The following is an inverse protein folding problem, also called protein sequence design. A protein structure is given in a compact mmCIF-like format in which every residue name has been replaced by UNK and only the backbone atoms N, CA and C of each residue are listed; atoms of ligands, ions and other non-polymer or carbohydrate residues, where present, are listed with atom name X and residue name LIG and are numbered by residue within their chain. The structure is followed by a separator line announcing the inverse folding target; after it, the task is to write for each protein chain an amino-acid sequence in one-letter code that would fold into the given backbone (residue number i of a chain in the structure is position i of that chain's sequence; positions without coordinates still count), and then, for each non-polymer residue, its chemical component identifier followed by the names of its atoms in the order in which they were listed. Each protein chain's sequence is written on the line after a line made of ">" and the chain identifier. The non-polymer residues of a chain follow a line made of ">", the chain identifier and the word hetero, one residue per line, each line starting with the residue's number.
data_IF_304438117563
#
_entry.id   IF_304438117563
#
_cell.length_a   1.000
_cell.length_b   1.000
_cell.length_c   1.000
_cell.angle_alpha   90.00
_cell.angle_beta   90.00
_cell.angle_gamma   90.00
#
_symmetry.space_group_name_H-M   'P 1'
#
loop_
_entity.id
_entity.type
_entity.pdbx_description
1 polymer ?
#
# COMPACT_ATOMS: atom_id res chain seq x y z
N UNK A 1 -15.05 4.65 33.75
CA UNK A 1 -13.87 3.85 33.33
C UNK A 1 -13.40 4.84 32.35
N UNK A 2 -12.34 5.58 33.36
CA UNK A 2 -10.96 6.32 32.87
C UNK A 2 -10.21 5.46 31.72
N UNK A 3 -11.11 6.34 30.09
CA UNK A 3 -10.16 5.72 28.53
C UNK A 3 -8.55 6.08 29.16
N UNK A 4 -7.51 5.10 29.35
CA UNK A 4 -6.37 5.11 28.94
C UNK A 4 -6.00 5.86 27.49
N UNK A 5 -5.22 6.94 27.88
CA UNK A 5 -5.14 7.61 26.28
C UNK A 5 -4.38 6.67 25.40
N UNK A 6 -4.83 5.90 24.66
CA UNK A 6 -4.36 4.73 23.72
C UNK A 6 -3.80 5.59 22.51
N UNK A 7 -2.17 5.45 23.42
CA UNK A 7 -0.95 5.48 22.02
C UNK A 7 -1.45 5.29 20.20
N UNK A 8 -1.49 6.03 19.71
CA UNK A 8 -1.88 6.03 18.50
C UNK A 8 -0.44 4.96 17.92
N UNK A 9 -1.44 3.59 17.42
CA UNK A 9 -0.50 2.69 16.60
C UNK A 9 -1.18 2.80 15.41
N UNK A 10 0.02 3.79 14.97
CA UNK A 10 0.05 4.41 13.70
C UNK A 10 1.84 4.47 12.76
N UNK A 11 1.90 3.86 11.72
CA UNK A 11 3.23 4.03 11.23
C UNK A 11 3.66 5.38 11.27
N UNK A 12 4.85 5.90 12.22
CA UNK A 12 5.12 7.20 11.69
C UNK A 12 6.79 7.22 10.70
N UNK A 13 6.49 8.78 10.01
CA UNK A 13 7.64 9.21 8.96
C UNK A 13 8.91 8.68 9.41
N UNK A 14 9.48 7.84 10.59
CA UNK A 14 10.68 7.53 11.03
C UNK A 14 10.64 6.07 10.74
N UNK A 15 9.62 5.52 10.48
CA UNK A 15 9.30 3.30 10.30
C UNK A 15 9.97 3.65 9.22
N UNK A 16 10.27 2.30 9.48
CA UNK A 16 11.21 1.73 8.08
C UNK A 16 9.77 0.97 7.01
N UNK A 17 10.72 0.96 5.80
CA UNK A 17 9.93 0.34 4.52
C UNK A 17 9.51 -1.50 5.37
N UNK A 18 8.07 -1.48 4.72
CA UNK A 18 7.60 -3.26 4.59
C UNK A 18 8.79 -3.99 4.33
N UNK A 19 9.39 -3.90 3.10
CA UNK A 19 10.59 -4.33 2.58
C UNK A 19 11.64 -4.16 3.17
N UNK A 20 11.90 -3.05 3.66
CA UNK A 20 13.66 -3.40 4.66
C UNK A 20 13.25 -4.28 6.08
N UNK A 21 11.64 -4.09 6.57
CA UNK A 21 11.50 -5.21 8.25
C UNK A 21 11.44 -6.61 7.24
N UNK A 22 11.14 -7.24 6.11
CA UNK A 22 11.15 -8.45 5.20
C UNK A 22 12.71 -8.54 5.35
N UNK A 23 13.59 -7.64 4.54
CA UNK A 23 15.08 -7.87 4.73
C UNK A 23 15.83 -8.21 5.57
N UNK A 24 15.00 -7.18 6.60
CA UNK A 24 15.64 -7.47 8.70
C UNK A 24 15.63 -8.94 8.46
N UNK A 25 14.24 -9.62 8.83
CA UNK A 25 13.99 -10.65 8.91
C UNK A 25 14.48 -11.60 8.27
N UNK A 26 14.62 -11.60 6.94
CA UNK A 26 15.57 -12.86 6.20
C UNK A 26 17.10 -12.64 6.31
N UNK A 27 17.52 -11.60 7.38
CA UNK A 27 19.13 -11.32 7.62
C UNK A 27 19.84 -11.34 6.08
N UNK A 28 19.29 -10.49 5.24
CA UNK A 28 20.02 -10.07 3.59
C UNK A 28 20.62 -8.79 4.52
N UNK A 29 20.23 -7.93 4.87
CA UNK A 29 20.74 -6.53 5.46
C UNK A 29 22.16 -6.66 5.39
N UNK A 30 22.36 -5.61 5.13
CA UNK A 30 23.85 -5.30 5.85
C UNK A 30 24.25 -4.77 7.39
N UNK A 31 24.67 -5.23 8.24
CA UNK A 31 25.01 -5.48 9.46
C UNK A 31 24.49 -3.63 10.43
N UNK A 32 25.02 -2.78 9.93
CA UNK A 32 24.75 -1.30 10.05
C UNK A 32 23.36 -1.03 9.83
N UNK A 33 22.84 -1.56 9.06
CA UNK A 33 21.42 -1.19 8.44
C UNK A 33 20.83 -1.85 9.76
N UNK A 34 21.12 -3.73 9.66
CA UNK A 34 20.47 -4.43 11.11
C UNK A 34 20.32 -3.76 12.45
N UNK A 35 21.48 -2.94 12.79
CA UNK A 35 21.17 -2.36 14.08
C UNK A 35 20.65 -1.39 14.10
N UNK A 36 20.21 -0.62 12.85
CA UNK A 36 19.44 1.02 13.07
C UNK A 36 17.79 0.38 13.21
N UNK A 37 17.49 -1.25 12.69
CA UNK A 37 16.01 -1.30 12.39
C UNK A 37 16.09 -2.09 13.82
N UNK A 38 16.86 -2.59 14.48
CA UNK A 38 17.08 -2.91 15.93
C UNK A 38 16.55 -2.41 16.89
N UNK A 39 17.23 -0.97 16.95
CA UNK A 39 17.55 0.47 17.70
C UNK A 39 15.92 0.56 17.31
N UNK A 40 15.52 0.88 15.94
CA UNK A 40 13.69 0.96 15.80
C UNK A 40 12.90 0.54 16.53
N UNK A 41 12.55 -0.89 16.33
CA UNK A 41 12.08 -1.59 17.01
C UNK A 41 11.65 -1.77 18.16
N UNK A 42 13.01 -1.53 19.02
CA UNK A 42 12.94 -1.17 20.61
C UNK A 42 11.70 0.42 21.02
N UNK A 43 11.76 0.77 20.21
CA UNK A 43 10.81 2.00 19.98
C UNK A 43 9.70 2.51 19.51
N UNK A 44 9.24 1.30 18.27
CA UNK A 44 8.28 1.36 18.05
C UNK A 44 7.36 -0.07 17.79
N UNK A 45 6.12 -0.05 18.94
CA UNK A 45 5.24 -1.05 18.76
C UNK A 45 4.84 -1.13 17.49
N UNK A 46 4.63 -0.66 16.82
CA UNK A 46 3.86 -0.59 15.09
C UNK A 46 4.81 -1.39 14.01
N UNK A 47 6.54 -1.22 13.93
CA UNK A 47 6.92 -2.31 13.86
C UNK A 47 7.57 -3.85 14.29
N UNK A 48 7.36 -3.51 15.02
CA UNK A 48 7.43 -4.81 15.98
C UNK A 48 6.26 -5.84 15.98
N UNK A 49 5.38 -5.67 15.77
CA UNK A 49 3.91 -6.18 15.38
C UNK A 49 3.67 -6.59 13.69
N UNK A 50 4.46 -5.23 12.98
CA UNK A 50 4.83 -5.73 11.45
C UNK A 50 5.77 -6.73 11.05
N UNK A 51 6.57 -6.35 12.18
CA UNK A 51 7.39 -7.72 12.05
C UNK A 51 7.18 -9.00 12.47
N UNK A 52 6.18 -9.18 13.23
CA UNK A 52 5.51 -10.53 13.64
C UNK A 52 4.47 -10.98 12.68
N UNK A 53 4.16 -10.11 12.01
CA UNK A 53 2.59 -10.34 11.12
C UNK A 53 3.52 -10.86 10.16
N UNK A 54 4.71 -10.29 9.49
CA UNK A 54 5.47 -10.64 8.23
C UNK A 54 5.83 -12.21 8.94
N UNK A 55 5.77 -12.11 9.86
CA UNK A 55 6.55 -13.97 10.33
C UNK A 55 5.52 -15.08 9.65
N UNK A 56 4.28 -14.55 9.64
CA UNK A 56 3.16 -15.10 10.10
C UNK A 56 3.01 -15.41 8.46
N UNK A 57 3.26 -14.78 7.13
CA UNK A 57 3.05 -14.61 6.08
C UNK A 57 4.39 -15.23 5.09
N UNK A 58 4.50 -16.56 5.28
CA UNK A 58 5.58 -17.01 3.98
C UNK A 58 5.05 -16.82 2.56
N UNK A 59 6.30 -16.87 2.17
CA UNK A 59 5.92 -16.25 0.47
C UNK A 59 4.90 -17.11 -0.34
N UNK A 60 3.87 -17.28 -0.52
CA UNK A 60 2.75 -18.05 -0.96
C UNK A 60 3.77 -19.05 -2.28
N UNK A 61 3.19 -20.02 -2.29
CA UNK A 61 3.62 -20.63 -3.24
C UNK A 61 3.45 -20.62 -4.58
N UNK A 62 4.76 -20.85 -5.60
CA UNK A 62 4.28 -20.42 -7.32
C UNK A 62 2.53 -20.85 -7.84
N UNK A 63 1.71 -20.07 -7.74
CA UNK A 63 0.28 -20.37 -8.35
C UNK A 63 -0.70 -20.33 -7.24
N UNK A 64 -0.34 -19.84 -5.87
CA UNK A 64 -1.45 -19.52 -4.71
C UNK A 64 -2.14 -18.29 -4.78
N UNK A 65 -1.14 -17.48 -5.26
CA UNK A 65 -1.81 -15.91 -5.46
C UNK A 65 -2.38 -16.00 -6.89
N UNK A 66 -3.49 -16.78 -7.30
CA UNK A 66 -4.53 -16.48 -8.40
C UNK A 66 -5.34 -15.78 -7.86
N UNK A 67 -5.34 -14.29 -9.00
CA UNK A 67 -6.34 -13.35 -9.17
C UNK A 67 -7.44 -14.19 -8.70
N UNK A 68 -8.15 -14.32 -7.91
CA UNK A 68 -9.62 -15.44 -7.84
C UNK A 68 -10.34 -14.59 -9.14
N UNK A 69 -11.26 -15.77 -9.94
CA UNK A 69 -11.76 -14.36 -11.08
C UNK A 69 -12.87 -14.34 -10.38
N UNK A 70 -13.13 -12.37 -10.50
CA UNK A 70 -14.34 -12.06 -10.00
C UNK A 70 -15.53 -12.16 -10.51
N UNK A 71 -16.67 -12.73 -9.92
CA UNK A 71 -17.84 -13.32 -10.82
C UNK A 71 -18.30 -12.08 -11.32
N UNK A 72 -18.54 -12.30 -12.41
CA UNK A 72 -19.27 -11.59 -13.34
C UNK A 72 -20.23 -9.93 -12.52
N UNK A 73 -21.04 -11.02 -11.94
CA UNK A 73 -21.93 -10.21 -11.27
C UNK A 73 -21.55 -8.88 -10.41
N UNK A 74 -21.06 -9.64 -9.44
CA UNK A 74 -19.87 -9.00 -8.79
C UNK A 74 -18.82 -7.52 -9.35
N UNK A 75 -18.64 -7.51 -10.14
CA UNK A 75 -18.29 -7.03 -11.40
C UNK A 75 -18.82 -5.83 -11.92
N UNK A 76 -20.03 -6.03 -12.51
CA UNK A 76 -20.73 -5.72 -12.89
C UNK A 76 -21.98 -4.17 -11.75
N UNK A 77 -21.66 -4.86 -10.37
CA UNK A 77 -21.81 -4.52 -9.02
C UNK A 77 -20.76 -3.06 -8.83
N UNK A 78 -19.74 -3.58 -9.19
CA UNK A 78 -18.92 -2.78 -8.31
C UNK A 78 -18.86 -1.45 -9.47
N UNK A 79 -18.60 -1.73 -11.12
CA UNK A 79 -18.74 -1.12 -11.99
C UNK A 79 -20.05 -0.14 -12.20
N UNK A 80 -20.91 -0.38 -11.68
CA UNK A 80 -22.22 0.26 -11.25
C UNK A 80 -22.09 1.20 -10.08
N UNK A 81 -21.50 0.93 -8.93
CA UNK A 81 -21.44 1.69 -7.62
C UNK A 81 -20.38 3.02 -7.94
N UNK A 82 -19.18 2.50 -8.85
CA UNK A 82 -17.81 3.38 -8.75
C UNK A 82 -18.22 3.78 -10.15
N UNK A 83 -18.40 3.51 -10.88
CA UNK A 83 -18.82 4.51 -12.55
C UNK A 83 -19.42 5.78 -12.05
N UNK A 84 -20.60 5.74 -10.80
CA UNK A 84 -21.32 7.12 -10.75
C UNK A 84 -20.30 7.94 -10.05
N UNK A 85 -19.50 7.58 -8.87
CA UNK A 85 -18.59 8.59 -8.48
C UNK A 85 -17.73 9.47 -9.51
N UNK A 86 -17.02 8.34 -10.74
CA UNK A 86 -16.54 9.05 -12.20
C UNK A 86 -17.44 10.03 -12.94
N UNK A 87 -18.25 10.25 -12.88
CA UNK A 87 -19.70 10.73 -13.58
C UNK A 87 -20.19 12.20 -12.68
N UNK A 88 -19.99 11.85 -11.90
CA UNK A 88 -20.01 12.76 -10.49
C UNK A 88 -19.24 13.94 -10.03
N UNK A 89 -18.28 13.89 -11.16
CA UNK A 89 -17.41 15.20 -11.65
C UNK A 89 -16.81 15.44 -12.85
N UNK A 90 -17.75 16.02 -13.41
CA UNK A 90 -17.19 17.02 -14.34
C UNK A 90 -19.14 17.62 -14.51
N UNK A 91 -18.91 18.34 -13.48
CA UNK A 91 -19.58 20.08 -13.63
C UNK A 91 -18.58 21.46 -13.66
N UNK A 92 -18.06 22.13 -14.74
CA UNK A 92 -17.95 23.26 -14.75
C UNK A 92 -15.91 23.53 -15.19
N UNK A 93 -15.94 22.84 -16.13
CA UNK A 93 -15.18 24.17 -17.05
C UNK A 93 -15.12 24.16 -18.56
N UNK A 94 -15.92 25.21 -19.18
CA UNK A 94 -16.32 25.23 -20.71
C UNK A 94 -15.35 26.26 -21.11
N UNK A 95 -14.05 26.34 -22.15
CA UNK A 95 -13.88 27.62 -22.96
C UNK A 95 -12.49 26.70 -23.48
N UNK A 96 -11.97 26.82 -24.74
CA UNK A 96 -12.58 27.41 -26.15
C UNK A 96 -11.10 26.96 -27.07
N UNK A 97 -11.62 26.61 -27.78
CA UNK A 97 -10.65 26.35 -29.25
C UNK A 97 -9.45 25.85 -29.38
N UNK A 98 -8.95 25.43 -30.98
CA UNK A 98 -8.87 24.64 -31.11
C UNK A 98 -7.25 24.20 -31.75
N UNK A 99 -7.11 22.91 -32.56
CA UNK A 99 -5.95 22.34 -33.62
C UNK A 99 -4.86 21.99 -33.09
N UNK A 100 -4.41 21.06 -33.42
CA UNK A 100 -3.90 20.27 -34.31
C UNK A 100 -2.50 20.55 -34.58
N UNK A 101 -1.77 19.86 -33.95
CA UNK A 101 -0.39 19.32 -34.66
C UNK A 101 0.32 17.45 -34.96
N UNK A 102 0.14 17.46 -36.06
CA UNK A 102 1.33 15.85 -36.74
C UNK A 102 2.76 16.30 -35.78
N UNK A 103 2.75 14.66 -35.37
CA UNK A 103 3.90 14.07 -35.24
C UNK A 103 4.72 13.26 -36.31
N UNK A 104 5.65 13.80 -37.17
CA UNK A 104 6.43 12.58 -37.86
C UNK A 104 7.40 12.93 -37.41
N UNK A 105 8.50 11.94 -37.02
CA UNK A 105 10.00 11.39 -37.13
C UNK A 105 10.15 12.01 -35.84
N UNK A 106 10.92 11.01 -35.24
CA UNK A 106 12.65 10.83 -35.55
C UNK A 106 12.75 9.35 -35.22
#
# INVERSE_FOLDING_TARGET
>A
MKASSAKSFSKKLSCPSSTLLLSFRLQVLAPEISFLVKHHLGGCDFCYCELSLLALYTTPLKGECRTPDLPINLRVLAESILGQLKSGKAIGESSDGPKGLSFIDV
#
